data_IF_717252590815
#
_entry.id   IF_717252590815
#
_cell.length_a   1.000
_cell.length_b   1.000
_cell.length_c   1.000
_cell.angle_alpha   90.00
_cell.angle_beta   90.00
_cell.angle_gamma   90.00
#
_symmetry.space_group_name_H-M   'P 1'
#
loop_
_entity.id
_entity.type
_entity.pdbx_description
1 polymer ?
#
# COMPACT_ATOMS: atom_id res chain seq x y z
N UNK A 1 14.86 71.95 -2.47
CA UNK A 1 14.01 71.40 -1.42
C UNK A 1 13.71 69.79 -2.00
N UNK A 2 14.13 69.39 -0.92
CA UNK A 2 13.83 69.21 0.66
C UNK A 2 14.89 67.58 1.08
N UNK A 3 15.28 67.95 2.34
CA UNK A 3 16.39 67.18 2.82
C UNK A 3 16.57 65.69 3.24
N UNK A 4 17.87 64.69 2.71
CA UNK A 4 17.70 63.80 3.67
C UNK A 4 17.53 63.87 4.92
N UNK A 5 17.42 63.39 6.02
CA UNK A 5 17.61 62.72 6.91
C UNK A 5 17.87 61.30 7.42
N UNK A 6 19.45 60.59 8.07
CA UNK A 6 19.18 59.56 8.61
C UNK A 6 18.62 59.37 10.21
N UNK A 7 18.22 58.86 10.73
CA UNK A 7 18.12 57.83 11.86
C UNK A 7 17.87 56.23 12.01
N UNK A 8 18.92 55.87 12.42
CA UNK A 8 19.24 54.35 12.87
C UNK A 8 18.38 54.90 14.55
N UNK A 9 17.74 53.43 15.17
CA UNK A 9 17.99 53.29 16.37
C UNK A 9 17.74 51.78 16.74
N UNK A 10 18.08 51.13 17.52
CA UNK A 10 18.47 50.48 18.27
C UNK A 10 17.13 49.05 19.06
N UNK A 11 17.41 48.16 18.16
CA UNK A 11 16.37 46.82 18.56
C UNK A 11 17.23 46.18 19.48
N UNK A 12 17.93 46.46 20.61
CA UNK A 12 19.07 45.39 21.02
C UNK A 12 18.83 45.46 22.68
N UNK A 13 17.88 45.99 23.30
CA UNK A 13 17.64 45.86 24.87
C UNK A 13 16.83 44.57 25.20
N UNK A 14 15.65 44.05 24.74
CA UNK A 14 14.50 43.47 25.08
C UNK A 14 14.54 41.84 24.90
N UNK A 15 15.70 41.61 23.78
CA UNK A 15 16.08 39.94 23.77
C UNK A 15 16.90 39.31 25.20
N UNK A 16 17.64 40.37 25.39
CA UNK A 16 18.71 39.77 27.34
C UNK A 16 17.57 39.59 28.34
N UNK A 17 16.81 40.46 28.58
CA UNK A 17 15.92 40.44 30.23
C UNK A 17 14.90 39.12 29.71
N UNK A 18 14.86 38.12 28.71
CA UNK A 18 14.12 37.38 28.69
C UNK A 18 14.57 35.68 28.90
N UNK A 19 16.15 36.06 28.96
CA UNK A 19 16.95 34.72 28.88
C UNK A 19 17.45 34.06 30.39
N UNK A 20 17.48 35.80 30.67
CA UNK A 20 18.13 35.39 32.22
C UNK A 20 16.81 35.23 33.53
N UNK A 21 15.83 34.30 33.54
CA UNK A 21 14.77 34.12 34.13
C UNK A 21 14.12 32.72 33.89
N UNK A 22 14.92 31.94 32.89
CA UNK A 22 14.69 30.60 32.87
C UNK A 22 15.45 29.63 33.33
N UNK A 23 16.76 30.13 33.87
CA UNK A 23 17.90 29.23 33.93
C UNK A 23 18.16 29.22 35.79
N UNK A 24 17.30 29.50 36.50
CA UNK A 24 17.06 29.20 38.05
C UNK A 24 16.38 28.73 39.56
N UNK A 25 15.63 27.84 38.56
CA UNK A 25 14.70 26.38 39.44
C UNK A 25 15.29 25.17 39.17
N UNK A 26 15.74 24.86 39.89
CA UNK A 26 16.24 23.07 40.46
C UNK A 26 15.51 22.24 39.90
N UNK A 27 15.01 21.50 38.28
CA UNK A 27 14.48 20.50 38.57
C UNK A 27 14.61 19.39 39.47
N UNK A 28 13.45 19.23 40.14
CA UNK A 28 13.35 17.88 41.14
C UNK A 28 12.73 16.72 40.61
N UNK A 29 13.82 16.01 40.40
CA UNK A 29 13.23 14.71 39.11
C UNK A 29 13.15 13.66 40.05
N UNK A 30 11.37 13.72 40.15
CA UNK A 30 11.19 12.31 40.49
C UNK A 30 11.31 11.31 39.95
N UNK A 31 12.34 10.47 40.75
CA UNK A 31 12.58 9.32 40.35
C UNK A 31 11.22 8.19 40.28
N UNK A 32 10.94 8.48 38.63
CA UNK A 32 9.33 7.16 38.40
C UNK A 32 10.00 6.25 38.35
N UNK A 33 9.93 5.21 39.52
CA UNK A 33 10.42 3.43 39.11
C UNK A 33 9.09 3.41 38.44
N UNK A 34 10.13 3.10 37.03
CA UNK A 34 9.11 2.06 36.25
C UNK A 34 9.18 1.04 36.13
N UNK A 35 8.11 0.11 36.86
CA UNK A 35 8.07 -1.36 37.09
C UNK A 35 8.61 -2.37 36.11
N UNK A 36 9.28 -1.94 35.49
CA UNK A 36 8.97 -3.37 33.90
C UNK A 36 9.09 -4.14 34.68
N UNK A 37 7.11 -4.36 34.50
CA UNK A 37 6.94 -6.00 34.39
C UNK A 37 7.50 -6.36 33.16
N UNK A 38 7.95 -7.30 33.34
CA UNK A 38 8.65 -8.16 32.62
C UNK A 38 7.47 -9.31 32.39
N UNK A 39 6.78 -8.98 30.77
CA UNK A 39 5.79 -9.63 30.31
C UNK A 39 6.47 -10.75 30.25
N UNK A 40 6.22 -11.98 30.81
CA UNK A 40 6.30 -13.14 30.52
C UNK A 40 5.82 -13.99 29.10
N UNK A 41 6.87 -14.54 28.38
CA UNK A 41 6.89 -14.78 27.37
C UNK A 41 5.65 -15.63 27.15
N UNK A 42 4.49 -15.42 26.65
CA UNK A 42 3.54 -16.24 26.66
C UNK A 42 3.67 -17.75 26.13
N UNK A 43 4.08 -19.06 26.20
CA UNK A 43 4.33 -19.65 25.10
C UNK A 43 3.06 -20.01 24.38
N UNK A 44 3.57 -20.41 22.79
CA UNK A 44 2.64 -20.39 21.63
C UNK A 44 1.61 -21.22 21.42
N UNK A 45 0.63 -20.80 21.30
CA UNK A 45 -0.50 -21.25 21.41
C UNK A 45 -0.81 -22.42 20.44
N UNK A 46 -0.87 -23.37 20.29
CA UNK A 46 -1.36 -24.69 19.60
C UNK A 46 -3.03 -24.13 19.54
N UNK A 47 -3.18 -23.60 17.78
CA UNK A 47 -4.27 -23.55 17.40
C UNK A 47 -5.25 -24.88 17.66
N UNK A 48 -6.33 -25.08 18.22
CA UNK A 48 -7.37 -26.10 18.25
C UNK A 48 -7.97 -25.89 16.58
N UNK A 49 -8.02 -27.22 16.35
CA UNK A 49 -8.72 -27.23 14.90
C UNK A 49 -9.87 -26.81 15.06
N UNK A 50 -10.81 -26.42 15.87
CA UNK A 50 -12.24 -26.20 16.01
C UNK A 50 -11.90 -24.09 15.37
N UNK A 51 -10.98 -23.94 15.24
CA UNK A 51 -10.84 -22.54 15.55
C UNK A 51 -9.78 -21.64 14.68
N UNK A 52 -9.16 -23.31 13.65
CA UNK A 52 -8.12 -23.08 12.48
C UNK A 52 -8.74 -22.09 11.37
N UNK A 53 -9.60 -22.35 10.87
CA UNK A 53 -10.22 -21.72 9.55
C UNK A 53 -10.33 -20.10 9.89
N UNK A 54 -10.55 -19.95 11.56
CA UNK A 54 -10.94 -18.36 12.01
C UNK A 54 -10.06 -17.77 11.85
N UNK A 55 -8.51 -18.60 12.44
CA UNK A 55 -7.25 -17.97 12.77
C UNK A 55 -6.74 -17.36 11.39
N UNK A 56 -6.82 -18.60 10.40
CA UNK A 56 -6.02 -18.53 8.99
C UNK A 56 -6.55 -17.48 8.30
N UNK A 57 -7.85 -17.10 8.08
CA UNK A 57 -8.36 -16.22 7.74
C UNK A 57 -8.09 -15.14 8.04
N UNK A 58 -8.14 -14.87 9.78
CA UNK A 58 -7.21 -13.26 10.29
C UNK A 58 -5.90 -13.11 9.74
N UNK A 59 -5.20 -14.47 9.59
CA UNK A 59 -3.58 -14.67 9.05
C UNK A 59 -3.89 -13.89 7.71
N UNK A 60 -4.48 -14.43 6.61
CA UNK A 60 -4.33 -14.01 5.07
C UNK A 60 -5.61 -12.30 4.91
N UNK A 61 -5.87 -12.10 5.94
CA UNK A 61 -6.67 -10.39 5.36
C UNK A 61 -5.28 -9.98 6.40
N UNK A 62 -4.04 -9.71 7.25
CA UNK A 62 -3.48 -9.18 8.06
C UNK A 62 -2.34 -9.41 6.80
N UNK A 63 -1.91 -10.54 6.07
CA UNK A 63 -1.68 -10.92 4.70
C UNK A 63 -1.87 -9.60 3.92
N UNK A 64 -2.78 -9.14 3.36
CA UNK A 64 -3.29 -8.90 2.33
C UNK A 64 -2.82 -7.28 2.89
N UNK A 65 -2.93 -6.86 4.12
CA UNK A 65 -2.71 -5.47 4.78
C UNK A 65 -1.24 -5.33 4.34
N UNK A 66 -0.17 -6.59 4.66
CA UNK A 66 0.88 -6.36 5.09
C UNK A 66 1.66 -5.92 3.58
N UNK A 67 1.17 -6.51 2.80
CA UNK A 67 1.47 -6.26 1.13
C UNK A 67 0.62 -5.28 0.79
N UNK A 68 -0.13 -4.74 0.94
CA UNK A 68 -0.63 -3.44 0.65
C UNK A 68 0.28 -2.19 0.62
N UNK A 69 1.16 -2.04 1.99
CA UNK A 69 2.00 -0.89 2.67
C UNK A 69 3.06 -0.54 1.06
N UNK A 70 3.57 0.01 1.22
CA UNK A 70 4.35 1.08 0.29
C UNK A 70 5.84 0.72 0.34
N UNK A 71 6.21 0.35 2.34
CA UNK A 71 7.10 -0.31 2.68
C UNK A 71 7.55 -1.44 2.51
N UNK A 72 6.60 -2.13 2.26
CA UNK A 72 6.73 -3.64 2.00
C UNK A 72 6.56 -3.97 0.69
N UNK A 73 5.65 -3.66 0.18
CA UNK A 73 6.28 -3.78 -1.17
C UNK A 73 7.35 -3.59 -1.65
N UNK A 74 7.66 -2.41 -1.60
CA UNK A 74 9.43 -2.12 -2.27
C UNK A 74 10.23 -2.81 -1.62
N UNK A 75 10.29 -3.57 -0.38
CA UNK A 75 10.82 -4.34 -0.06
C UNK A 75 11.00 -5.47 -0.60
N UNK A 76 9.63 -6.17 -1.04
CA UNK A 76 9.62 -7.09 -1.80
C UNK A 76 10.29 -7.14 -3.38
N UNK A 77 9.94 -6.44 -3.76
CA UNK A 77 10.65 -6.01 -4.92
C UNK A 77 11.99 -5.72 -4.98
N UNK A 78 12.42 -5.43 -4.34
CA UNK A 78 13.83 -5.17 -3.93
C UNK A 78 15.16 -6.84 -3.68
N UNK A 79 13.64 -7.55 -3.34
CA UNK A 79 14.25 -8.95 -2.68
C UNK A 79 14.45 -9.30 -3.84
N UNK A 80 13.24 -9.30 -4.25
CA UNK A 80 12.93 -10.72 -5.83
C UNK A 80 13.90 -9.91 -7.01
N UNK A 81 13.82 -8.75 -7.60
CA UNK A 81 14.67 -8.12 -8.25
C UNK A 81 15.29 -7.24 -7.79
N UNK A 82 16.83 -7.98 -7.82
CA UNK A 82 17.96 -7.42 -7.58
C UNK A 82 18.45 -6.09 -8.62
N UNK A 83 18.65 -5.13 -7.97
CA UNK A 83 19.20 -3.91 -9.14
C UNK A 83 17.96 -3.28 -10.20
N UNK A 84 16.56 -3.92 -8.76
CA UNK A 84 15.19 -2.73 -9.80
C UNK A 84 16.01 -1.08 -10.59
N UNK A 85 15.92 -0.60 -11.30
CA UNK A 85 16.29 0.97 -11.97
C UNK A 85 15.09 1.63 -11.09
N UNK A 86 15.58 3.11 -10.63
CA UNK A 86 14.44 3.42 -9.90
C UNK A 86 14.00 3.41 -8.58
N UNK A 87 14.19 2.51 -7.93
CA UNK A 87 14.68 1.62 -6.90
C UNK A 87 13.77 2.50 -5.64
N UNK A 88 14.40 4.44 -5.94
CA UNK A 88 14.24 4.88 -5.04
C UNK A 88 12.40 5.89 -5.18
N UNK A 89 12.20 5.91 -6.39
CA UNK A 89 11.10 6.02 -6.88
C UNK A 89 9.95 5.58 -6.89
N UNK A 90 9.82 3.62 -6.36
CA UNK A 90 8.94 2.99 -6.31
C UNK A 90 7.67 3.32 -5.22
N UNK A 91 6.46 3.28 -5.00
CA UNK A 91 5.29 4.32 -5.13
C UNK A 91 4.28 3.26 -4.94
N UNK A 92 3.24 3.31 -4.08
CA UNK A 92 2.18 2.72 -3.92
C UNK A 92 0.81 3.75 -3.32
N UNK A 93 -0.01 3.95 -4.01
CA UNK A 93 -1.42 4.95 -4.31
C UNK A 93 -2.44 4.39 -3.56
N UNK A 94 -2.13 4.28 -2.10
CA UNK A 94 -3.83 3.55 -1.60
C UNK A 94 -4.50 4.35 -1.49
N UNK A 95 -5.88 3.62 -0.82
CA UNK A 95 -6.91 4.39 -1.03
C UNK A 95 -7.39 5.16 0.21
N UNK A 96 -6.81 4.59 1.68
CA UNK A 96 -7.01 4.92 2.99
C UNK A 96 -5.93 5.89 3.41
N UNK A 97 -5.25 6.72 3.07
CA UNK A 97 -4.03 7.48 2.65
C UNK A 97 -5.29 8.57 3.60
N UNK A 98 -5.38 8.86 4.68
CA UNK A 98 -5.92 10.43 5.03
C UNK A 98 -4.87 11.29 4.22
N UNK A 99 -5.35 12.08 3.50
CA UNK A 99 -4.39 13.83 3.40
C UNK A 99 -4.65 14.35 4.26
N UNK A 100 -3.67 14.63 5.61
CA UNK A 100 -3.50 15.96 5.81
C UNK A 100 -4.35 17.13 5.53
N UNK A 101 -5.14 17.41 5.45
CA UNK A 101 -5.81 18.65 4.83
C UNK A 101 -5.34 19.52 6.13
N UNK A 102 -4.66 20.61 5.69
CA UNK A 102 -4.19 21.52 6.59
C UNK A 102 -5.28 22.68 7.01
N UNK A 103 -4.74 23.57 7.73
CA UNK A 103 -5.82 24.19 8.87
C UNK A 103 -6.99 25.22 8.17
N UNK A 104 -6.34 25.49 6.52
CA UNK A 104 -7.17 26.45 5.81
C UNK A 104 -8.40 25.38 5.17
N UNK A 105 -8.18 24.25 4.88
CA UNK A 105 -9.41 23.07 4.53
C UNK A 105 -9.67 22.36 5.59
N UNK A 106 -9.61 22.85 6.79
CA UNK A 106 -10.18 22.49 8.09
C UNK A 106 -11.61 23.97 7.92
N UNK A 107 -11.05 24.84 7.93
CA UNK A 107 -11.81 26.13 7.65
C UNK A 107 -13.06 26.10 6.91
N UNK A 108 -12.60 25.50 5.44
CA UNK A 108 -13.43 25.28 4.32
C UNK A 108 -14.63 24.78 4.48
N UNK A 109 -14.36 23.23 5.08
CA UNK A 109 -15.01 21.89 5.88
C UNK A 109 -15.94 22.50 6.80
N UNK A 110 -15.53 23.54 7.63
CA UNK A 110 -16.78 24.08 8.72
C UNK A 110 -17.77 25.46 8.29
N UNK A 111 -17.33 25.98 7.46
CA UNK A 111 -18.55 26.88 6.17
C UNK A 111 -19.17 25.88 5.23
N UNK A 112 -18.35 24.67 4.84
CA UNK A 112 -19.54 24.08 3.52
C UNK A 112 -20.33 22.85 4.93
N UNK A 113 -20.60 23.23 6.09
CA UNK A 113 -21.88 22.08 6.77
C UNK A 113 -23.25 22.38 6.42
N UNK A 114 -23.70 23.28 5.51
CA UNK A 114 -24.69 23.48 5.01
C UNK A 114 -25.08 22.18 3.40
N UNK A 115 -24.10 22.34 3.14
CA UNK A 115 -24.07 21.45 1.33
C UNK A 115 -23.13 20.48 1.51
N UNK A 116 -23.57 19.28 0.89
CA UNK A 116 -23.07 18.05 0.60
C UNK A 116 -21.84 18.58 -0.30
N UNK A 117 -20.41 19.28 -0.21
CA UNK A 117 -19.50 18.83 -0.91
C UNK A 117 -18.54 19.10 -0.55
N UNK A 118 -18.34 18.19 0.56
CA UNK A 118 -17.31 17.51 1.02
C UNK A 118 -16.22 16.13 0.58
N UNK A 119 -16.86 15.75 -0.58
CA UNK A 119 -15.87 14.86 -0.81
C UNK A 119 -15.44 14.94 -2.05
N UNK A 120 -15.37 15.79 -3.10
CA UNK A 120 -14.02 15.97 -3.99
C UNK A 120 -13.05 15.97 -3.69
N UNK A 121 -12.36 16.81 -2.26
CA UNK A 121 -11.14 16.97 -2.11
C UNK A 121 -10.23 16.00 -2.10
N UNK A 122 -10.90 14.56 -1.27
CA UNK A 122 -9.67 13.80 -1.17
C UNK A 122 -9.52 12.74 -2.94
N UNK A 123 -10.22 12.39 -3.33
CA UNK A 123 -10.39 12.13 -5.01
C UNK A 123 -9.63 13.08 -5.66
N UNK A 124 -9.72 14.59 -5.32
CA UNK A 124 -9.13 15.15 -6.71
C UNK A 124 -7.42 15.42 -5.81
N UNK A 125 -6.99 14.98 -4.82
CA UNK A 125 -5.71 15.05 -4.38
C UNK A 125 -5.16 13.85 -4.59
N UNK A 126 -5.78 12.87 -4.26
CA UNK A 126 -5.16 11.52 -4.38
C UNK A 126 -5.14 11.34 -6.37
N UNK A 127 -5.55 12.18 -7.13
CA UNK A 127 -5.68 12.25 -8.15
C UNK A 127 -4.31 13.38 -8.87
N UNK A 128 -4.46 14.57 -8.39
CA UNK A 128 -3.45 15.25 -8.38
C UNK A 128 -1.87 14.23 -7.98
N UNK A 129 -2.11 13.84 -6.87
CA UNK A 129 -0.61 13.08 -6.39
C UNK A 129 -0.25 12.28 -7.61
N UNK A 130 -0.85 11.26 -8.22
CA UNK A 130 -1.44 10.26 -9.46
C UNK A 130 -0.32 10.85 -10.17
N UNK A 131 -0.66 12.17 -10.70
CA UNK A 131 -0.31 12.77 -11.86
C UNK A 131 1.09 13.57 -11.50
N UNK A 132 1.27 14.15 -10.64
CA UNK A 132 2.53 14.85 -10.54
C UNK A 132 3.13 13.90 -10.35
N UNK A 133 3.28 12.53 -9.67
CA UNK A 133 4.32 11.69 -9.94
C UNK A 133 4.38 10.91 -10.96
N UNK A 134 3.36 10.87 -11.74
CA UNK A 134 3.33 10.10 -13.22
C UNK A 134 4.26 11.37 -14.20
N UNK A 135 4.24 12.59 -14.03
CA UNK A 135 4.96 13.89 -14.72
C UNK A 135 6.20 14.00 -14.01
N UNK A 136 6.53 13.59 -12.91
CA UNK A 136 8.13 12.82 -12.20
C UNK A 136 8.37 11.57 -13.34
N UNK A 137 8.08 10.82 -13.34
CA UNK A 137 8.76 9.51 -13.30
C UNK A 137 8.90 9.36 -14.87
N UNK A 138 8.03 10.43 -16.01
CA UNK A 138 8.38 10.32 -17.00
C UNK A 138 9.63 11.08 -18.02
N UNK A 139 10.29 11.58 -16.60
CA UNK A 139 11.29 12.13 -17.28
C UNK A 139 12.48 11.13 -16.87
N UNK A 140 12.42 10.14 -16.06
CA UNK A 140 13.55 9.21 -15.71
C UNK A 140 13.86 8.53 -16.66
N UNK A 141 15.34 8.16 -16.71
CA UNK A 141 15.83 6.61 -17.21
C UNK A 141 15.39 5.55 -16.89
N UNK A 142 15.34 4.71 -17.56
CA UNK A 142 14.85 3.56 -17.78
C UNK A 142 13.53 2.96 -17.04
N UNK A 143 13.49 2.00 -16.68
CA UNK A 143 11.73 1.81 -16.19
C UNK A 143 11.53 2.13 -14.75
N UNK A 144 10.30 2.53 -14.41
CA UNK A 144 9.98 3.05 -13.23
C UNK A 144 8.55 1.84 -12.43
N UNK A 145 8.63 1.25 -11.58
CA UNK A 145 7.61 0.36 -11.19
C UNK A 145 7.07 1.16 -9.67
N UNK A 146 5.23 1.33 -9.82
CA UNK A 146 4.41 2.40 -9.07
C UNK A 146 2.93 1.14 -9.23
N UNK A 147 2.23 1.14 -7.58
CA UNK A 147 0.92 0.82 -7.65
C UNK A 147 0.15 1.77 -7.52
N UNK A 148 -1.32 1.65 -7.95
CA UNK A 148 -2.23 2.23 -7.25
C UNK A 148 -3.34 1.38 -7.72
N UNK A 149 -4.65 2.21 -6.42
CA UNK A 149 -6.09 1.59 -6.32
C UNK A 149 -6.84 2.47 -6.79
N UNK A 150 -8.01 1.58 -7.35
CA UNK A 150 -9.17 2.57 -7.96
C UNK A 150 -9.36 3.97 -6.64
N UNK A 151 -9.83 4.95 -6.81
CA UNK A 151 -10.15 5.80 -6.25
C UNK A 151 -11.45 5.89 -5.97
N UNK A 152 -11.78 5.74 -4.81
CA UNK A 152 -13.49 5.23 -4.00
C UNK A 152 -14.30 6.63 -4.26
N UNK A 153 -14.88 7.09 -5.34
CA UNK A 153 -15.79 7.49 -5.04
C UNK A 153 -17.07 7.96 -4.13
N UNK A 154 -17.59 6.83 -3.50
CA UNK A 154 -18.42 6.79 -2.92
C UNK A 154 -18.00 5.68 -1.21
N UNK A 155 -17.81 6.54 -0.10
CA UNK A 155 -17.83 5.76 1.11
C UNK A 155 -19.21 6.01 1.70
N UNK A 156 -20.09 5.30 1.41
CA UNK A 156 -21.16 4.57 1.90
C UNK A 156 -21.01 4.34 3.70
N UNK A 157 -20.84 5.01 4.28
CA UNK A 157 -20.51 5.51 5.91
C UNK A 157 -20.72 3.73 6.38
N UNK A 158 -19.00 3.01 6.41
CA UNK A 158 -19.36 1.39 7.22
C UNK A 158 -18.98 0.46 6.54
N UNK A 159 -18.90 0.17 5.10
CA UNK A 159 -18.48 -0.64 4.05
C UNK A 159 -16.77 -0.56 3.80
N UNK A 160 -15.95 -0.95 4.03
CA UNK A 160 -15.11 -1.49 3.14
C UNK A 160 -15.02 -1.60 2.08
N UNK A 161 -15.44 -0.86 1.19
CA UNK A 161 -15.46 -1.10 -0.54
C UNK A 161 -13.95 -1.55 -0.56
N UNK A 162 -13.59 -2.86 -1.68
CA UNK A 162 -12.72 -3.34 -1.52
C UNK A 162 -11.84 -2.51 -2.89
N UNK A 163 -10.56 -2.00 -2.59
CA UNK A 163 -9.70 -1.22 -3.46
C UNK A 163 -9.00 -1.91 -4.45
N UNK A 164 -9.38 -2.03 -5.72
CA UNK A 164 -9.20 -2.85 -6.82
C UNK A 164 -7.24 -2.63 -6.94
N UNK A 165 -6.30 -3.55 -6.60
CA UNK A 165 -4.79 -3.08 -6.72
C UNK A 165 -4.56 -3.21 -8.17
N UNK A 166 -4.38 -1.98 -8.54
CA UNK A 166 -2.78 -2.62 -10.20
C UNK A 166 -1.60 -1.74 -10.09
N UNK A 167 -0.84 -2.64 -10.94
CA UNK A 167 0.73 -2.16 -10.65
C UNK A 167 0.89 -2.06 -12.23
N UNK A 168 1.82 -0.48 -12.39
CA UNK A 168 2.43 -0.12 -13.60
C UNK A 168 3.88 -0.01 -13.71
N UNK A 169 4.21 -0.17 -14.86
CA UNK A 169 5.47 -0.53 -15.56
C UNK A 169 5.84 0.59 -16.39
N UNK A 170 6.40 1.77 -15.71
CA UNK A 170 6.83 3.13 -17.04
C UNK A 170 8.26 2.62 -18.10
N UNK A 171 7.98 2.14 -18.72
CA UNK A 171 9.10 1.34 -19.65
C UNK A 171 9.85 3.17 -20.14
N UNK A 172 10.10 4.01 -19.66
CA UNK A 172 10.72 5.82 -20.69
C UNK A 172 11.71 5.23 -21.84
N UNK A 173 12.65 4.02 -22.12
CA UNK A 173 13.02 3.98 -23.20
C UNK A 173 12.33 3.37 -24.33
N UNK A 174 11.67 2.02 -24.54
CA UNK A 174 10.50 2.24 -25.61
C UNK A 174 9.27 3.02 -25.46
N UNK A 175 8.48 3.45 -24.42
CA UNK A 175 7.98 4.67 -24.23
C UNK A 175 6.59 3.78 -24.40
N UNK A 176 6.61 3.16 -23.27
CA UNK A 176 5.46 1.95 -23.09
C UNK A 176 5.15 1.67 -21.33
N UNK A 177 3.71 2.50 -21.12
CA UNK A 177 3.53 1.89 -20.02
C UNK A 177 2.40 0.61 -19.90
N UNK A 178 3.23 -0.44 -19.13
CA UNK A 178 2.30 -1.59 -18.89
C UNK A 178 1.92 -1.59 -18.01
N UNK A 179 0.77 -2.32 -17.63
CA UNK A 179 -0.45 -2.27 -17.14
C UNK A 179 -0.74 -3.71 -16.50
N UNK A 180 -0.29 -3.94 -15.26
CA UNK A 180 -0.69 -5.07 -14.54
C UNK A 180 -2.08 -5.07 -14.09
N UNK A 181 -2.99 -5.60 -14.04
CA UNK A 181 -4.07 -5.86 -13.55
C UNK A 181 -4.40 -7.59 -13.13
N UNK A 182 -4.73 -7.71 -11.89
CA UNK A 182 -4.75 -9.54 -11.96
C UNK A 182 -6.44 -9.83 -11.98
N UNK A 183 -7.35 -8.76 -12.30
CA UNK A 183 -8.47 -9.77 -12.74
C UNK A 183 -8.82 -9.64 -14.78
N UNK A 184 -7.63 -8.67 -15.36
CA UNK A 184 -7.94 -8.85 -16.81
C UNK A 184 -7.40 -9.93 -17.26
N UNK A 185 -8.21 -10.37 -17.83
CA UNK A 185 -8.15 -11.54 -18.99
C UNK A 185 -7.76 -11.11 -20.51
N UNK A 186 -6.57 -11.28 -21.27
CA UNK A 186 -6.69 -10.80 -22.73
C UNK A 186 -7.33 -10.03 -23.05
N UNK A 187 -7.57 -8.17 -22.91
CA UNK A 187 -8.32 -8.00 -23.74
C UNK A 187 -9.38 -7.41 -23.60
N UNK A 188 -10.58 -8.21 -23.02
CA UNK A 188 -11.76 -8.06 -23.66
C UNK A 188 -12.35 -8.57 -22.49
N UNK A 189 -12.44 -8.84 -21.39
CA UNK A 189 -13.13 -9.86 -20.38
C UNK A 189 -12.21 -9.55 -19.26
N UNK A 190 -13.19 -8.24 -17.91
CA UNK A 190 -13.09 -7.49 -16.82
C UNK A 190 -12.99 -9.50 -16.03
N UNK A 191 -12.36 -9.67 -14.44
CA UNK A 191 -12.84 -10.42 -13.78
C UNK A 191 -13.97 -9.70 -12.85
N UNK A 192 -13.43 -9.46 -11.31
CA UNK A 192 -14.17 -8.85 -10.68
C UNK A 192 -14.55 -7.34 -10.50
N UNK A 193 -13.18 -6.82 -10.81
CA UNK A 193 -12.89 -5.26 -10.50
C UNK A 193 -12.39 -4.48 -12.15
N UNK A 194 -13.04 -3.61 -12.57
CA UNK A 194 -12.67 -2.37 -13.35
C UNK A 194 -11.16 -1.50 -13.11
N UNK A 195 -10.31 -2.09 -13.49
CA UNK A 195 -8.98 -1.02 -13.42
C UNK A 195 -9.36 0.07 -13.56
N UNK A 196 -9.88 1.07 -12.88
CA UNK A 196 -10.54 2.29 -12.97
C UNK A 196 -9.38 3.38 -13.75
N UNK A 197 -8.45 3.46 -12.17
CA UNK A 197 -7.35 4.28 -12.06
C UNK A 197 -6.49 4.10 -13.73
N UNK A 198 -6.01 3.13 -14.02
CA UNK A 198 -5.93 2.42 -15.05
C UNK A 198 -6.41 3.17 -16.33
N UNK A 199 -7.91 2.61 -16.51
CA UNK A 199 -8.36 3.59 -17.79
C UNK A 199 -8.60 4.89 -17.82
N UNK A 200 -8.83 5.31 -16.97
CA UNK A 200 -9.68 7.00 -16.45
C UNK A 200 -8.19 7.67 -16.33
N UNK A 201 -6.89 7.17 -15.68
CA UNK A 201 -6.51 8.41 -15.19
C UNK A 201 -4.96 7.94 -15.98
N UNK A 202 -4.11 6.76 -15.54
CA UNK A 202 -2.55 7.06 -15.81
C UNK A 202 -2.43 6.63 -17.18
N UNK A 203 -3.19 5.42 -18.04
CA UNK A 203 -3.29 5.40 -19.40
C UNK A 203 -3.50 6.33 -20.47
N UNK A 204 -4.86 7.16 -20.36
CA UNK A 204 -4.93 8.37 -20.49
C UNK A 204 -3.38 9.84 -20.67
N UNK A 205 -3.32 9.59 -18.97
CA UNK A 205 -1.83 10.84 -19.03
C UNK A 205 -1.02 10.63 -19.89
N UNK A 206 -0.34 9.29 -20.13
CA UNK A 206 0.62 8.82 -20.79
C UNK A 206 0.75 9.12 -22.33
N UNK A 207 -1.06 8.55 -22.93
CA UNK A 207 -1.25 8.97 -24.56
C UNK A 207 -1.33 10.47 -24.45
N UNK A 208 -1.63 11.50 -23.76
CA UNK A 208 -1.81 12.60 -23.63
C UNK A 208 -0.59 13.17 -23.70
N UNK A 209 0.42 12.95 -22.54
CA UNK A 209 1.42 14.17 -22.39
C UNK A 209 2.58 13.45 -23.57
N UNK A 210 2.67 12.28 -24.08
CA UNK A 210 3.70 12.31 -25.16
C UNK A 210 3.12 11.24 -26.04
N UNK A 211 3.16 11.36 -27.51
CA UNK A 211 2.62 10.93 -28.28
C UNK A 211 3.03 9.60 -28.84
N UNK A 212 4.16 9.14 -28.32
CA UNK A 212 4.84 7.83 -28.79
C UNK A 212 4.18 6.80 -27.52
N UNK A 213 4.17 7.06 -26.53
CA UNK A 213 3.98 6.41 -25.64
C UNK A 213 2.37 5.19 -25.87
N UNK A 214 2.64 4.11 -25.43
CA UNK A 214 1.56 2.69 -26.11
C UNK A 214 1.62 2.52 -24.44
N UNK A 215 0.46 2.36 -24.35
CA UNK A 215 -0.03 1.60 -23.30
C UNK A 215 -0.74 0.31 -23.61
N UNK A 216 -0.20 -0.72 -22.61
CA UNK A 216 -0.81 -2.10 -22.94
C UNK A 216 -1.02 -2.73 -21.39
N UNK A 217 -1.90 -3.66 -21.57
CA UNK A 217 -1.97 -4.72 -20.20
C UNK A 217 -1.47 -5.89 -20.83
N UNK A 218 -0.37 -6.16 -19.61
CA UNK A 218 0.63 -7.13 -19.17
C UNK A 218 -0.41 -8.78 -19.41
N UNK A 219 -0.20 -9.41 -20.42
CA UNK A 219 -0.81 -10.33 -21.29
C UNK A 219 -1.13 -11.94 -19.36
N UNK A 220 -2.05 -12.09 -19.10
CA UNK A 220 -2.55 -13.22 -18.71
C UNK A 220 -3.02 -14.20 -18.94
N UNK A 221 -2.59 -15.81 -18.88
CA UNK A 221 -2.87 -16.67 -19.65
C UNK A 221 -4.46 -17.35 -19.43
N UNK A 222 -4.48 -16.87 -17.98
CA UNK A 222 -6.21 -16.47 -17.01
C UNK A 222 -5.76 -15.99 -16.26
N UNK A 223 -6.75 -15.00 -16.30
CA UNK A 223 -7.14 -13.99 -14.36
C UNK A 223 -6.21 -14.67 -13.58
N UNK A 224 -5.77 -14.00 -12.56
CA UNK A 224 -5.16 -14.22 -11.54
C UNK A 224 -6.46 -14.19 -10.18
N UNK A 225 -7.58 -13.32 -10.49
CA UNK A 225 -8.27 -12.65 -9.61
C UNK A 225 -9.50 -13.00 -10.45
N UNK A 226 -10.48 -14.33 -9.83
CA UNK A 226 -12.00 -14.49 -10.40
C UNK A 226 -12.67 -14.67 -9.35
N UNK A 227 -14.53 -14.37 -10.17
CA UNK A 227 -15.62 -14.63 -9.07
C UNK A 227 -15.96 -16.01 -9.59
N UNK A 228 -15.37 -17.10 -9.48
CA UNK A 228 -15.77 -18.19 -10.28
C UNK A 228 -16.88 -19.20 -9.22
N UNK A 229 -16.82 -18.45 -7.96
CA UNK A 229 -18.02 -19.05 -7.40
C UNK A 229 -18.25 -17.29 -6.55
N UNK A 230 -19.68 -16.97 -6.50
CA UNK A 230 -20.30 -15.94 -5.29
C UNK A 230 -19.82 -16.01 -3.97
N UNK A 231 -19.27 -17.51 -3.61
CA UNK A 231 -18.60 -17.44 -2.32
C UNK A 231 -17.47 -17.77 -2.13
N UNK A 232 -16.51 -17.40 -2.74
CA UNK A 232 -15.03 -17.48 -2.68
C UNK A 232 -14.22 -16.22 -3.63
N UNK A 233 -14.92 -14.77 -3.75
CA UNK A 233 -14.32 -14.06 -4.17
C UNK A 233 -12.75 -13.73 -4.15
N UNK A 234 -12.04 -13.91 -4.89
CA UNK A 234 -10.53 -13.65 -4.63
C UNK A 234 -9.86 -12.41 -4.10
N UNK A 235 -10.12 -12.14 -2.92
CA UNK A 235 -9.54 -10.93 -2.32
C UNK A 235 -8.17 -10.35 -2.29
N UNK A 236 -7.11 -10.94 -2.74
CA UNK A 236 -5.64 -10.86 -3.22
C UNK A 236 -4.92 -10.20 -4.18
N UNK A 237 -5.53 -9.13 -4.50
CA UNK A 237 -5.76 -8.05 -5.18
C UNK A 237 -3.92 -7.46 -5.42
N UNK A 238 -3.98 -7.25 -3.75
CA UNK A 238 -2.55 -6.90 -3.90
C UNK A 238 -0.82 -7.80 -3.54
N UNK A 239 -1.60 -8.60 -3.90
CA UNK A 239 -0.61 -9.90 -3.58
C UNK A 239 -0.67 -10.29 -5.05
N UNK A 240 -1.59 -10.77 -5.92
CA UNK A 240 -1.50 -10.87 -7.07
C UNK A 240 -0.19 -10.06 -8.22
N UNK A 241 -0.80 -8.37 -8.23
CA UNK A 241 -0.54 -7.30 -8.53
C UNK A 241 1.12 -7.84 -8.31
N UNK A 242 1.72 -7.98 -7.41
CA UNK A 242 3.38 -8.00 -6.90
C UNK A 242 3.67 -8.94 -7.60
N UNK A 243 3.34 -10.42 -7.58
CA UNK A 243 3.35 -11.69 -7.84
C UNK A 243 3.88 -11.52 -9.24
N UNK A 244 2.53 -11.19 -10.25
CA UNK A 244 2.65 -11.23 -11.45
C UNK A 244 3.65 -10.06 -11.78
N UNK A 245 4.08 -9.19 -11.27
CA UNK A 245 5.34 -7.84 -11.38
C UNK A 245 6.34 -8.49 -11.28
N UNK A 246 6.70 -9.38 -10.39
CA UNK A 246 8.01 -9.94 -9.88
C UNK A 246 8.29 -11.04 -11.13
N UNK A 247 7.51 -11.85 -11.43
CA UNK A 247 7.11 -13.17 -12.63
C UNK A 247 7.96 -12.25 -13.72
N UNK A 248 6.78 -11.19 -14.48
CA UNK A 248 7.20 -10.18 -15.80
C UNK A 248 8.76 -9.48 -15.58
N UNK A 249 9.02 -9.26 -14.24
CA UNK A 249 10.23 -8.65 -14.15
C UNK A 249 11.65 -9.74 -14.47
N UNK A 250 11.17 -10.50 -13.64
CA UNK A 250 12.14 -12.15 -13.92
C UNK A 250 12.58 -12.85 -15.08
N UNK A 251 11.16 -13.01 -15.68
CA UNK A 251 11.37 -13.24 -17.24
C UNK A 251 11.98 -12.11 -18.52
N UNK A 252 12.11 -10.74 -17.82
CA UNK A 252 12.52 -9.79 -18.73
C UNK A 252 14.06 -9.81 -18.50
N UNK A 253 14.69 -8.57 -19.14
CA UNK A 253 16.13 -8.36 -19.03
C UNK A 253 15.62 -6.66 -18.39
N UNK A 254 16.31 -6.26 -17.76
CA UNK A 254 16.42 -4.53 -16.79
C UNK A 254 16.26 -3.72 -18.08
N UNK A 255 16.97 -4.03 -19.21
CA UNK A 255 17.30 -3.27 -20.99
C UNK A 255 16.61 -3.38 -21.55
N UNK A 256 15.50 -3.88 -21.23
CA UNK A 256 15.29 -4.85 -22.39
C UNK A 256 13.78 -5.42 -22.09
N UNK A 257 12.28 -4.88 -21.80
CA UNK A 257 11.14 -4.99 -21.37
C UNK A 257 10.11 -5.72 -22.69
N UNK A 258 10.08 -6.84 -22.47
CA UNK A 258 9.18 -7.81 -23.99
C UNK A 258 8.14 -7.89 -23.63
N UNK A 259 6.93 -7.74 -24.67
CA UNK A 259 5.88 -8.29 -24.50
C UNK A 259 5.90 -10.07 -23.98
N UNK A 260 5.46 -10.52 -22.78
CA UNK A 260 5.49 -12.10 -22.10
C UNK A 260 3.97 -12.01 -21.88
N UNK A 261 3.67 -13.37 -22.10
CA UNK A 261 2.11 -13.99 -21.85
C UNK A 261 2.62 -14.29 -19.78
N UNK A 262 2.23 -13.85 -18.75
CA UNK A 262 2.07 -15.11 -17.68
C UNK A 262 1.28 -15.73 -17.56
N UNK A 263 1.98 -17.33 -16.80
CA UNK A 263 0.95 -17.94 -16.69
C UNK A 263 0.51 -18.42 -15.69
N UNK A 264 -0.42 -17.76 -15.21
CA UNK A 264 -1.48 -17.65 -14.38
C UNK A 264 -2.42 -19.27 -14.65
N UNK A 265 -2.76 -20.02 -13.73
CA UNK A 265 -3.55 -21.36 -14.07
C UNK A 265 -4.56 -21.13 -14.21
N UNK A 266 -5.67 -21.81 -14.76
CA UNK A 266 -7.22 -22.24 -14.27
C UNK A 266 -7.40 -22.47 -13.51
N UNK A 267 -6.86 -23.65 -12.78
CA UNK A 267 -7.76 -24.16 -11.60
C UNK A 267 -7.59 -22.71 -10.24
N UNK A 268 -8.63 -22.23 -9.37
CA UNK A 268 -8.25 -21.50 -7.81
C UNK A 268 -7.79 -22.38 -7.39
N UNK A 269 -7.96 -23.86 -7.26
CA UNK A 269 -6.63 -24.50 -6.05
C UNK A 269 -5.19 -24.47 -6.89
N UNK A 270 -5.00 -24.21 -7.66
CA UNK A 270 -3.45 -24.15 -8.41
C UNK A 270 -3.44 -22.79 -8.31
N UNK A 271 -4.16 -21.51 -8.31
CA UNK A 271 -3.73 -20.80 -7.99
C UNK A 271 -3.63 -20.11 -6.63
N UNK A 272 -3.90 -20.77 -5.64
CA UNK A 272 -3.93 -20.65 -4.34
C UNK A 272 -2.78 -22.00 -3.84
N UNK A 273 -2.54 -22.10 -4.58
CA UNK A 273 -1.19 -22.89 -3.83
C UNK A 273 -0.27 -21.84 -4.86
N UNK A 274 0.13 -21.19 -5.69
CA UNK A 274 1.01 -20.44 -5.75
C UNK A 274 1.06 -18.81 -5.11
N UNK A 275 -0.29 -18.66 -4.46
CA UNK A 275 -0.26 -17.52 -3.64
C UNK A 275 0.29 -18.04 -2.42
N UNK A 276 0.04 -19.15 -1.69
CA UNK A 276 0.11 -19.58 -0.54
C UNK A 276 1.70 -19.69 -0.42
N UNK A 277 2.52 -20.03 -1.66
CA UNK A 277 3.70 -20.11 -2.21
C UNK A 277 4.50 -19.41 -2.16
N UNK A 278 4.34 -18.03 -2.48
CA UNK A 278 4.23 -16.54 -3.02
C UNK A 278 3.90 -16.30 -1.26
N UNK A 279 3.75 -15.96 -0.41
CA UNK A 279 3.33 -15.68 0.93
C UNK A 279 4.33 -16.30 1.59
N UNK A 280 4.63 -17.50 1.77
CA UNK A 280 6.15 -18.24 2.15
C UNK A 280 7.06 -17.81 2.02
N UNK A 281 7.86 -17.69 0.78
CA UNK A 281 8.61 -17.43 0.16
C UNK A 281 8.76 -15.88 0.65
N UNK A 282 8.12 -14.68 0.38
CA UNK A 282 8.20 -13.55 1.17
C UNK A 282 7.93 -13.62 2.32
N UNK A 283 8.16 -14.18 3.41
CA UNK A 283 7.95 -13.80 4.72
C UNK A 283 9.13 -14.92 5.31
N UNK A 284 9.66 -15.84 4.54
CA UNK A 284 10.51 -16.31 4.61
C UNK A 284 12.11 -15.35 4.43
N UNK A 285 11.91 -15.19 3.45
CA UNK A 285 12.85 -14.24 3.05
C UNK A 285 13.17 -12.85 3.55
N UNK A 286 12.04 -12.17 4.38
CA UNK A 286 12.31 -10.95 4.73
C UNK A 286 11.83 -10.72 5.97
N UNK A 287 12.38 -10.82 6.97
CA UNK A 287 12.35 -10.56 8.08
C UNK A 287 11.61 -10.12 8.98
N UNK A 288 11.76 -8.28 8.39
CA UNK A 288 10.75 -7.19 9.12
C UNK A 288 9.56 -7.91 8.69
N UNK A 289 8.88 -8.31 7.43
CA UNK A 289 7.68 -8.41 7.07
C UNK A 289 6.84 -9.45 8.06
N UNK A 290 7.96 -10.09 8.77
CA UNK A 290 7.39 -11.31 9.87
C UNK A 290 6.86 -10.37 10.88
N UNK A 291 7.50 -9.60 11.61
CA UNK A 291 7.34 -8.40 12.94
C UNK A 291 6.03 -7.56 12.10
N UNK A 292 5.77 -7.18 10.76
CA UNK A 292 4.68 -6.79 10.05
C UNK A 292 3.47 -7.53 10.48
N UNK A 293 3.64 -8.62 9.73
CA UNK A 293 2.32 -9.61 9.65
C UNK A 293 2.09 -9.51 11.28
N UNK A 294 2.93 -9.86 12.15
CA UNK A 294 2.23 -9.79 13.92
C UNK A 294 1.74 -8.58 14.39
N UNK A 295 2.16 -7.54 14.04
CA UNK A 295 1.93 -6.23 14.06
C UNK A 295 0.32 -6.01 14.07
N UNK A 296 0.02 -6.31 12.59
CA UNK A 296 -1.49 -6.15 12.07
C UNK A 296 -2.19 -7.16 12.59
N UNK A 297 -1.73 -8.51 12.18
CA UNK A 297 -2.57 -9.56 12.90
C UNK A 297 -2.97 -9.12 14.35
N UNK A 298 -2.38 -8.61 15.45
CA UNK A 298 -2.69 -8.20 16.34
C UNK A 298 -3.31 -7.14 16.62
N UNK A 299 -3.33 -5.96 15.86
CA UNK A 299 -4.06 -4.56 15.56
C UNK A 299 -5.50 -5.20 14.86
N UNK A 300 -5.86 -5.93 14.12
CA UNK A 300 -7.05 -6.30 13.17
C UNK A 300 -7.42 -7.17 14.76
N UNK A 301 -7.23 -7.97 15.27
CA UNK A 301 -7.48 -8.87 16.45
C UNK A 301 -8.70 -8.04 17.46
N UNK A 302 -7.23 -6.87 17.99
CA UNK A 302 -7.61 -5.88 18.82
C UNK A 302 -8.85 -5.26 18.41
N UNK A 303 -8.92 -4.44 17.29
CA UNK A 303 -10.03 -3.72 16.76
C UNK A 303 -11.40 -4.39 16.19
N UNK A 304 -11.16 -6.13 15.95
CA UNK A 304 -12.19 -6.76 15.47
C UNK A 304 -13.17 -6.68 16.66
N UNK A 305 -14.25 -6.39 16.46
CA UNK A 305 -15.63 -6.53 18.02
C UNK A 305 -15.94 -7.52 19.00
N UNK A 306 -15.72 -7.99 18.89
CA UNK A 306 -16.13 -9.58 20.00
C UNK A 306 -14.46 -10.40 20.50
N UNK A 307 -14.91 -10.01 22.11
CA UNK A 307 -13.88 -10.66 22.76
C UNK A 307 -13.81 -12.48 22.57
N UNK A 308 -14.88 -12.53 21.87
CA UNK A 308 -14.11 -14.60 21.54
C UNK A 308 -12.86 -14.77 20.60
N UNK A 309 -12.48 -13.64 20.19
CA UNK A 309 -11.09 -13.50 19.18
C UNK A 309 -9.55 -12.89 19.82
N UNK A 310 -9.97 -12.62 21.20
CA UNK A 310 -9.14 -12.29 21.42
C UNK A 310 -7.58 -13.19 21.89
N UNK A 311 -8.45 -14.58 22.04
CA UNK A 311 -7.74 -15.73 22.63
C UNK A 311 -6.65 -15.84 21.11
N UNK A 312 -6.96 -15.46 19.53
CA UNK A 312 -5.98 -15.49 18.76
C UNK A 312 -4.42 -15.08 19.11
N UNK A 313 -4.72 -13.38 19.79
CA UNK A 313 -3.65 -12.68 20.07
C UNK A 313 -2.23 -13.52 20.35
N UNK A 314 -2.43 -14.72 20.86
CA UNK A 314 -1.27 -15.72 21.22
C UNK A 314 -1.09 -16.68 20.05
N UNK A 315 -1.34 -16.41 18.74
CA UNK A 315 -0.77 -17.39 17.62
C UNK A 315 0.14 -16.65 16.97
N UNK A 316 1.18 -17.16 17.14
CA UNK A 316 2.07 -16.82 16.20
C UNK A 316 1.98 -16.88 14.17
N UNK A 317 1.74 -15.95 13.81
CA UNK A 317 0.87 -15.76 12.38
C UNK A 317 2.04 -16.00 11.59
N UNK A 318 3.42 -16.30 11.76
CA UNK A 318 4.34 -16.58 10.63
C UNK A 318 4.12 -17.81 10.87
N UNK A 319 4.13 -18.72 12.13
CA UNK A 319 4.07 -19.73 12.27
C UNK A 319 2.92 -20.87 11.35
N UNK A 320 2.12 -20.06 11.36
CA UNK A 320 0.15 -21.05 10.97
C UNK A 320 0.79 -20.63 9.43
N UNK A 321 0.92 -19.38 8.88
CA UNK A 321 1.36 -19.14 7.91
C UNK A 321 1.78 -20.45 7.24
N UNK A 322 3.17 -20.76 7.84
CA UNK A 322 4.28 -21.72 7.28
C UNK A 322 3.57 -23.13 6.99
N UNK A 323 2.37 -23.78 8.08
CA UNK A 323 1.95 -25.05 8.47
C UNK A 323 0.44 -24.74 7.38
N UNK A 324 0.51 -23.59 6.83
CA UNK A 324 -1.01 -23.55 6.05
C UNK A 324 -0.74 -24.62 4.81
N UNK A 325 -2.17 -25.04 4.37
CA UNK A 325 -2.18 -26.07 2.86
C UNK A 325 -3.00 -24.95 2.31
N UNK A 326 -3.02 -25.78 0.89
CA UNK A 326 -4.11 -24.99 -0.07
C UNK A 326 -5.46 -25.23 -0.04
N UNK A 327 -5.36 -26.12 0.89
CA UNK A 327 -6.79 -26.08 0.83
C UNK A 327 -7.58 -25.11 1.86
N UNK A 328 -6.56 -24.44 2.92
CA UNK A 328 -7.28 -23.44 3.75
C UNK A 328 -7.10 -21.96 3.29
N UNK A 329 -7.05 -21.75 1.86
CA UNK A 329 -6.99 -20.34 1.28
C UNK A 329 -8.26 -20.17 0.55
N UNK A 330 -9.25 -20.97 0.70
CA UNK A 330 -10.44 -20.96 0.16
C UNK A 330 -11.21 -20.52 1.07
#
# INVERSE_FOLDING_TARGET
MLKRSNSSKSLNSSKEVLIKNILTKPLTIKKITIKNKTMKSRKPMIVDEEYRDAAVSWVLHSIKDVLGLEDNRKEVIKRFIPNIPNEDHIRTFDAYVEYETGEEDKKRKKEKKGNKEQYDTNYELKLKEIRDYCTEVMQLENYVVFTATNIEEFQEYGKDSETHYQTFIVDNIKKVLYVIDPAKKNGKEYGIYIPQVAIEIIMPFFRENEKNYKTKFVKLKFPAQTNDSVEEADIFCQSWSLYILIEFLKDNNKDNLRDITINIPESQKERYNILLKFFKDVFSSIPSLQSDLKRIFEREIQEGKPDKYKKFINIDPYSLLMDMKTSEMS
#
